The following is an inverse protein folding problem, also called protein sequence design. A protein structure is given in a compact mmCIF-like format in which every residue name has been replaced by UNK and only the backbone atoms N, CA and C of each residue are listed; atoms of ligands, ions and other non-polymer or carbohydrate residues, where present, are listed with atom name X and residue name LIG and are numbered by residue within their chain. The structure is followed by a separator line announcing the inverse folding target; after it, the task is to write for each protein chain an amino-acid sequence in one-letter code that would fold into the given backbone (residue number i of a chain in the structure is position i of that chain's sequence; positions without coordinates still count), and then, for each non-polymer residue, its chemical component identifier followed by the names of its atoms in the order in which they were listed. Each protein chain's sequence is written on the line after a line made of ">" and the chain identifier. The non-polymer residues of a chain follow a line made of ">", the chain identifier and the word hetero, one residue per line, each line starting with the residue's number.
data_IF_125071469920
#
_entry.id   IF_125071469920
#
_cell.length_a   1.000
_cell.length_b   1.000
_cell.length_c   1.000
_cell.angle_alpha   90.00
_cell.angle_beta   90.00
_cell.angle_gamma   90.00
#
_symmetry.space_group_name_H-M   'P 1'
#
loop_
_entity.id
_entity.type
_entity.pdbx_description
1 polymer ?
#
# COMPACT_ATOMS: atom_id res chain seq x y z
N UNK A 1 -16.10 -14.59 -18.77
CA UNK A 1 -14.85 -15.56 -18.41
C UNK A 1 -13.52 -14.75 -17.79
N UNK A 2 -13.70 -14.49 -16.55
CA UNK A 2 -12.01 -13.73 -16.04
C UNK A 2 -11.16 -15.00 -16.17
N UNK A 3 -9.98 -15.08 -16.85
CA UNK A 3 -8.92 -15.26 -16.94
C UNK A 3 -7.98 -15.59 -15.78
N UNK A 4 -8.32 -16.63 -14.93
CA UNK A 4 -7.80 -16.21 -13.44
C UNK A 4 -5.92 -16.62 -13.52
N UNK A 5 -5.45 -16.65 -14.35
CA UNK A 5 -3.82 -16.56 -15.09
C UNK A 5 -3.50 -15.06 -14.72
N UNK A 6 -4.43 -13.88 -14.85
CA UNK A 6 -3.87 -12.24 -15.08
C UNK A 6 -5.24 -11.84 -14.18
N UNK A 7 -5.71 -12.52 -12.92
CA UNK A 7 -6.65 -11.83 -12.32
C UNK A 7 -5.60 -11.79 -10.81
N UNK A 8 -5.06 -10.27 -10.52
CA UNK A 8 -3.93 -10.66 -9.06
C UNK A 8 -5.44 -10.92 -8.29
N UNK A 9 -4.28 -11.65 -6.73
CA UNK A 9 -5.16 -12.26 -5.86
C UNK A 9 -5.29 -10.88 -4.55
N UNK A 10 -6.61 -10.92 -4.18
CA UNK A 10 -6.00 -9.53 -2.88
C UNK A 10 -5.32 -10.63 -1.66
N UNK A 11 -4.35 -10.26 -1.10
CA UNK A 11 -4.24 -10.86 0.32
C UNK A 11 -4.25 -10.44 1.72
N UNK A 12 -4.48 -9.09 1.19
CA UNK A 12 -5.22 -8.14 2.71
C UNK A 12 -5.03 -7.04 2.83
N UNK A 13 -6.02 -5.96 3.34
CA UNK A 13 -5.67 -4.57 3.26
C UNK A 13 -5.03 -4.17 4.82
N UNK A 14 -4.75 -2.45 4.88
CA UNK A 14 -4.45 -1.85 5.79
C UNK A 14 -5.23 -0.78 6.21
N UNK A 15 -5.58 -0.58 7.07
CA UNK A 15 -6.34 1.14 6.84
C UNK A 15 -5.75 2.11 7.89
N UNK A 16 -5.50 3.44 6.96
CA UNK A 16 -4.56 4.45 8.14
C UNK A 16 -5.08 4.45 9.60
N UNK A 17 -4.55 5.37 10.58
CA UNK A 17 -4.90 5.61 11.91
C UNK A 17 -6.33 5.89 11.54
N UNK A 18 -6.26 7.20 11.29
CA UNK A 18 -7.84 7.91 11.73
C UNK A 18 -8.49 7.31 10.12
N UNK A 19 -8.74 6.26 9.40
CA UNK A 19 -9.25 5.51 8.83
C UNK A 19 -9.58 6.79 7.60
N UNK A 20 -9.02 7.21 7.05
CA UNK A 20 -9.56 8.08 5.91
C UNK A 20 -8.72 7.25 4.36
N UNK A 21 -7.61 6.70 4.73
CA UNK A 21 -6.99 5.91 3.52
C UNK A 21 -6.97 4.46 3.97
N UNK A 22 -7.25 3.48 2.43
CA UNK A 22 -7.17 1.91 2.77
C UNK A 22 -5.80 1.99 1.58
N UNK A 23 -4.88 0.94 2.15
CA UNK A 23 -3.81 0.17 1.50
C UNK A 23 -4.70 -1.32 1.00
N UNK A 24 -4.60 -1.61 0.12
CA UNK A 24 -5.02 -2.75 -0.35
C UNK A 24 -3.55 -3.94 -1.43
N UNK A 25 -3.47 -4.86 -0.89
CA UNK A 25 -2.29 -5.77 -1.09
C UNK A 25 -2.83 -7.29 -1.67
N UNK A 26 -1.99 -7.24 -3.49
CA UNK A 26 -2.19 -7.90 -3.87
C UNK A 26 -0.98 -8.75 -4.54
N UNK A 27 -1.38 -10.30 -4.43
CA UNK A 27 -0.16 -10.83 -4.88
C UNK A 27 -0.22 -10.84 -6.52
N UNK A 28 0.83 -10.56 -7.21
CA UNK A 28 0.52 -10.76 -8.77
C UNK A 28 -0.02 -11.74 -9.77
N UNK A 29 -0.40 -12.03 -10.20
CA UNK A 29 -1.01 -12.75 -11.04
C UNK A 29 -0.23 -13.98 -11.71
N UNK A 30 -0.40 -15.25 -12.23
CA UNK A 30 0.66 -16.18 -11.93
C UNK A 30 1.38 -15.99 -13.57
N UNK A 31 1.00 -14.88 -14.19
CA UNK A 31 1.68 -14.71 -15.92
C UNK A 31 2.68 -13.56 -15.30
N UNK A 32 2.35 -13.07 -14.01
CA UNK A 32 3.27 -11.94 -13.67
C UNK A 32 4.35 -12.42 -12.66
N UNK A 33 4.07 -13.49 -11.77
CA UNK A 33 4.91 -14.60 -11.55
C UNK A 33 5.79 -15.29 -12.36
N UNK A 34 5.72 -15.34 -13.42
CA UNK A 34 6.31 -16.35 -15.00
C UNK A 34 7.09 -14.65 -15.32
N UNK A 35 7.10 -14.02 -15.31
CA UNK A 35 7.70 -12.27 -15.50
C UNK A 35 8.60 -12.02 -14.86
N UNK A 36 8.42 -12.15 -13.89
CA UNK A 36 9.59 -11.58 -12.40
C UNK A 36 9.77 -13.09 -11.85
N UNK A 37 10.53 -14.15 -12.13
CA UNK A 37 10.40 -15.04 -11.20
C UNK A 37 11.86 -15.01 -10.72
N UNK A 38 13.17 -14.05 -10.43
CA UNK A 38 13.79 -13.51 -9.69
C UNK A 38 13.22 -13.41 -8.00
N UNK A 39 11.54 -12.50 -7.97
CA UNK A 39 11.14 -12.11 -6.99
C UNK A 39 10.58 -13.35 -6.34
N UNK A 40 10.73 -13.38 -4.99
CA UNK A 40 10.23 -14.61 -4.02
C UNK A 40 8.74 -14.28 -4.28
N UNK A 41 8.47 -12.80 -3.59
CA UNK A 41 6.79 -12.53 -3.53
C UNK A 41 7.19 -11.64 -4.42
N UNK A 42 6.23 -11.67 -5.62
CA UNK A 42 6.04 -10.37 -6.17
C UNK A 42 4.67 -10.19 -5.86
N UNK A 43 3.80 -8.88 -5.62
CA UNK A 43 3.30 -8.22 -4.98
C UNK A 43 3.03 -7.21 -5.72
N UNK A 44 1.97 -6.13 -5.51
CA UNK A 44 2.05 -4.70 -5.64
C UNK A 44 0.68 -4.45 -4.87
N UNK A 45 0.84 -2.40 -4.37
CA UNK A 45 -0.08 -2.18 -3.56
C UNK A 45 -0.75 -1.13 -3.69
N UNK A 46 -2.25 -0.78 -3.64
CA UNK A 46 -2.39 0.13 -3.98
C UNK A 46 -3.32 0.95 -2.79
N UNK A 47 -2.85 2.22 -2.75
CA UNK A 47 -3.65 3.37 -1.48
C UNK A 47 -4.69 3.64 -2.33
N UNK A 48 -6.37 3.78 -1.46
CA UNK A 48 -7.42 4.31 -1.42
C UNK A 48 -7.51 5.15 -0.22
N UNK A 49 -8.17 6.62 -1.02
CA UNK A 49 -9.17 7.35 -0.02
C UNK A 49 -10.45 6.30 0.06
N UNK A 50 -10.85 6.16 1.67
CA UNK A 50 -11.94 5.75 1.73
C UNK A 50 -13.35 6.65 1.46
N UNK A 51 -13.40 7.73 1.35
CA UNK A 51 -14.51 8.89 1.49
C UNK A 51 -14.32 10.31 0.94
N UNK A 52 -14.08 10.10 -0.57
CA UNK A 52 -15.41 9.42 -1.82
C UNK A 52 -13.83 8.37 -1.97
N UNK A 53 -14.69 6.92 -2.21
CA UNK A 53 -13.78 6.34 -2.82
C UNK A 53 -13.03 6.06 -4.04
N UNK A 54 -11.24 6.52 -3.87
CA UNK A 54 -10.72 6.95 -4.66
C UNK A 54 -9.58 6.23 -5.05
N UNK A 55 -9.18 5.66 -6.11
CA UNK A 55 -7.42 5.29 -6.31
C UNK A 55 -6.61 6.61 -6.15
N UNK A 56 -5.65 6.46 -5.09
CA UNK A 56 -4.86 7.38 -5.48
C UNK A 56 -3.54 7.35 -6.00
N UNK A 57 -3.10 5.66 -6.02
CA UNK A 57 -1.72 5.22 -6.32
C UNK A 57 -1.60 3.75 -6.37
N UNK A 58 -0.89 3.30 -7.47
CA UNK A 58 -0.92 1.59 -7.56
C UNK A 58 0.94 1.60 -7.81
N UNK A 59 1.05 0.60 -6.84
CA UNK A 59 2.66 0.63 -7.29
C UNK A 59 3.36 -0.37 -8.18
N UNK A 60 4.38 -0.35 -8.42
CA UNK A 60 4.94 -1.43 -9.87
C UNK A 60 5.05 -2.72 -8.39
N UNK A 61 5.23 -4.17 -9.79
CA UNK A 61 5.25 -5.10 -8.82
C UNK A 61 6.67 -5.21 -8.04
N UNK A 62 7.02 -5.55 -6.86
CA UNK A 62 7.96 -5.66 -6.38
C UNK A 62 8.00 -6.70 -5.30
N UNK A 63 8.62 -7.09 -4.72
CA UNK A 63 9.26 -8.17 -4.05
C UNK A 63 8.95 -7.86 -2.21
N UNK A 64 7.45 -8.25 -1.83
CA UNK A 64 7.23 -8.46 -0.13
C UNK A 64 7.70 -9.39 0.97
N UNK A 65 8.27 -10.97 0.22
CA UNK A 65 8.75 -11.33 1.04
C UNK A 65 9.19 -11.29 2.43
N UNK A 66 9.82 -10.30 2.57
CA UNK A 66 10.40 -9.43 3.91
C UNK A 66 9.79 -8.11 4.25
N UNK A 67 9.47 -7.70 3.43
CA UNK A 67 9.39 -6.30 3.20
C UNK A 67 7.67 -5.67 3.29
N UNK A 68 7.24 -6.65 4.35
CA UNK A 68 6.15 -5.84 4.69
C UNK A 68 6.11 -4.98 5.61
N UNK A 69 6.81 -3.62 6.36
CA UNK A 69 6.36 -2.62 7.35
C UNK A 69 6.09 -1.75 6.63
N UNK A 70 4.97 -1.44 7.53
CA UNK A 70 3.93 -0.36 7.01
C UNK A 70 4.17 1.03 7.76
N UNK A 71 4.16 2.37 7.48
CA UNK A 71 4.76 2.70 7.55
C UNK A 71 3.69 4.26 7.28
N UNK A 72 2.62 4.90 8.24
CA UNK A 72 1.94 5.66 7.81
C UNK A 72 2.26 7.34 8.20
N UNK A 73 3.58 7.62 7.27
CA UNK A 73 3.80 9.31 7.79
C UNK A 73 2.85 10.03 6.85
N UNK A 74 2.01 10.34 7.49
CA UNK A 74 0.72 11.26 6.72
C UNK A 74 0.52 12.68 7.57
N UNK A 75 1.45 13.10 8.39
CA UNK A 75 1.96 14.45 8.94
C UNK A 75 2.79 15.53 7.95
N UNK A 76 2.61 16.30 8.05
CA UNK A 76 3.19 17.56 7.66
C UNK A 76 4.62 17.32 8.76
N UNK A 77 5.76 17.03 7.97
CA UNK A 77 6.21 17.60 6.52
C UNK A 77 6.40 16.23 5.73
N UNK A 78 6.45 15.03 6.02
CA UNK A 78 6.50 14.06 5.51
C UNK A 78 5.16 13.62 4.12
N UNK A 79 4.35 13.93 4.59
CA UNK A 79 2.99 13.49 3.74
C UNK A 79 3.52 12.08 2.83
N UNK A 80 3.37 10.83 3.37
CA UNK A 80 4.12 9.82 2.33
C UNK A 80 3.74 8.39 3.29
N UNK A 81 3.56 7.34 2.60
CA UNK A 81 3.29 5.94 2.66
C UNK A 81 4.22 5.11 2.33
N UNK A 82 5.00 4.46 3.32
CA UNK A 82 6.20 3.43 2.74
C UNK A 82 5.67 2.31 3.55
N UNK A 83 5.63 1.17 1.84
CA UNK A 83 5.54 0.02 2.06
C UNK A 83 6.87 -1.17 1.84
N UNK A 84 7.81 -1.67 3.00
CA UNK A 84 8.66 -2.12 2.83
C UNK A 84 9.90 -1.26 2.30
N UNK A 85 11.17 -1.74 2.20
CA UNK A 85 11.55 -0.83 1.15
C UNK A 85 11.63 0.23 -0.28
N UNK A 86 10.68 -0.94 -0.83
CA UNK A 86 10.63 -0.37 -2.40
C UNK A 86 9.40 0.48 -2.30
N UNK A 87 8.30 0.37 -1.62
CA UNK A 87 7.22 0.77 -2.31
C UNK A 87 6.73 2.21 -1.51
N UNK A 88 6.99 3.60 -2.13
CA UNK A 88 7.21 4.68 -1.37
C UNK A 88 5.88 5.54 -2.01
N UNK A 89 4.55 5.85 -1.26
CA UNK A 89 3.30 6.63 -2.10
C UNK A 89 3.73 8.45 -1.35
N UNK A 90 4.25 9.02 -2.39
CA UNK A 90 4.32 10.47 -1.46
C UNK A 90 3.52 11.52 -2.51
N UNK A 91 3.33 12.25 -1.57
CA UNK A 91 2.34 13.55 -1.58
C UNK A 91 0.97 13.39 -0.86
N UNK A 92 1.04 12.48 -0.30
CA UNK A 92 -0.47 11.63 0.41
C UNK A 92 -0.82 13.27 1.09
N UNK A 93 -2.29 13.28 0.99
CA UNK A 93 -2.67 14.96 1.97
C UNK A 93 -3.09 14.19 2.67
N UNK A 94 -2.60 15.27 3.92
CA UNK A 94 -2.71 14.90 5.41
C UNK A 94 -4.16 14.39 5.96
N UNK A 95 -4.35 13.23 6.76
CA UNK A 95 -5.76 12.90 6.94
C UNK A 95 -6.61 14.06 7.58
N UNK A 96 -5.81 14.88 8.26
CA UNK A 96 -7.06 15.86 8.53
C UNK A 96 -6.05 17.24 8.80
N UNK A 97 -6.45 18.39 8.56
CA UNK A 97 -6.08 19.47 9.31
C UNK A 97 -5.86 20.27 10.44
N UNK A 98 -4.60 20.24 11.60
CA UNK A 98 -4.47 20.10 12.79
C UNK A 98 -4.42 19.54 13.99
N UNK A 99 -5.01 18.37 13.39
CA UNK A 99 -4.99 17.48 14.63
C UNK A 99 -3.54 17.13 15.40
N UNK A 100 -3.55 16.64 16.12
CA UNK A 100 -2.64 16.40 16.92
C UNK A 100 -1.49 14.94 16.31
N UNK A 101 -0.59 15.01 16.24
CA UNK A 101 0.34 14.02 15.97
C UNK A 101 0.24 12.51 16.62
N UNK A 102 0.01 11.60 15.67
CA UNK A 102 -0.18 10.23 16.17
C UNK A 102 1.32 10.11 16.97
N UNK A 103 0.88 9.06 17.79
CA UNK A 103 1.80 8.07 18.71
C UNK A 103 2.29 7.13 17.72
N UNK A 104 4.06 6.95 17.98
CA UNK A 104 4.88 5.94 16.64
C UNK A 104 3.88 4.33 16.36
N UNK A 105 3.71 3.91 17.49
CA UNK A 105 2.60 2.77 17.61
C UNK A 105 1.20 3.00 16.73
N UNK A 106 1.02 4.02 16.57
CA UNK A 106 -0.29 4.61 15.40
C UNK A 106 0.48 4.51 14.02
N UNK A 107 1.37 5.05 13.67
CA UNK A 107 2.09 5.16 12.49
C UNK A 107 2.84 4.00 11.77
N UNK A 108 3.11 3.04 13.46
CA UNK A 108 4.02 1.99 12.52
C UNK A 108 3.50 0.76 13.29
N UNK A 109 2.39 0.15 13.36
CA UNK A 109 1.72 -1.15 13.66
C UNK A 109 2.10 -2.33 14.04
#
# INVERSE_FOLDING_TARGET
>A
MACHAVTPKHKGQSISPRHVYRLDFYDASPLQQLMHHEMKFPSFVRIYRIQPETLLGESEVVDLWINGQLYWYLNPPMNKVRIGRDVVFENIPPECTGCPPLPDSAVMP
#
